data_IF_386996978808
#
_entry.id   IF_386996978808
#
_cell.length_a   1.000
_cell.length_b   1.000
_cell.length_c   1.000
_cell.angle_alpha   90.00
_cell.angle_beta   90.00
_cell.angle_gamma   90.00
#
_symmetry.space_group_name_H-M   'P 1'
#
loop_
_entity.id
_entity.type
_entity.pdbx_description
1 polymer ?
#
# COMPACT_ATOMS: atom_id res chain seq x y z
N UNK A 1 -22.55 -10.71 -36.49
CA UNK A 1 -22.52 -9.53 -37.14
C UNK A 1 -22.68 -8.62 -35.59
N UNK A 2 -21.80 -7.90 -35.16
CA UNK A 2 -21.33 -7.39 -34.30
C UNK A 2 -21.86 -5.67 -34.65
N UNK A 3 -23.04 -5.69 -34.21
CA UNK A 3 -24.19 -4.43 -34.78
C UNK A 3 -23.32 -3.10 -33.41
N UNK A 4 -22.37 -2.14 -34.57
CA UNK A 4 -21.84 -1.18 -34.13
C UNK A 4 -23.05 0.03 -34.05
N UNK A 5 -23.77 0.36 -33.22
CA UNK A 5 -24.20 1.42 -32.50
C UNK A 5 -23.95 2.76 -32.17
N UNK A 6 -24.03 3.15 -33.80
CA UNK A 6 -23.73 4.43 -34.34
C UNK A 6 -24.12 5.45 -33.23
N UNK A 7 -23.95 6.05 -32.26
CA UNK A 7 -24.76 7.33 -31.23
C UNK A 7 -24.81 8.40 -32.63
N UNK A 8 -26.20 8.89 -31.78
CA UNK A 8 -26.75 10.20 -32.58
C UNK A 8 -25.54 11.22 -32.12
N UNK A 9 -25.31 12.57 -33.04
CA UNK A 9 -24.19 13.50 -32.44
C UNK A 9 -25.37 14.31 -31.01
N UNK A 10 -26.17 14.41 -30.59
CA UNK A 10 -26.63 14.19 -29.10
C UNK A 10 -26.98 13.89 -28.64
N UNK A 11 -26.48 12.29 -28.64
CA UNK A 11 -26.20 11.30 -27.98
C UNK A 11 -24.79 11.09 -27.15
N UNK A 12 -23.62 11.43 -27.98
CA UNK A 12 -22.49 12.23 -27.99
C UNK A 12 -22.16 13.29 -27.32
N UNK A 13 -22.67 14.32 -27.20
CA UNK A 13 -22.70 15.43 -26.81
C UNK A 13 -23.11 15.46 -25.14
N UNK A 14 -23.92 14.90 -24.82
CA UNK A 14 -25.12 14.08 -23.91
C UNK A 14 -23.79 13.38 -23.20
N UNK A 15 -23.21 12.04 -23.57
CA UNK A 15 -21.67 11.75 -22.95
C UNK A 15 -20.90 12.28 -22.76
N UNK A 16 -20.38 13.15 -23.77
CA UNK A 16 -19.22 14.37 -23.60
C UNK A 16 -19.32 15.02 -22.29
N UNK A 17 -20.42 15.71 -22.02
CA UNK A 17 -21.14 16.60 -20.84
C UNK A 17 -21.12 15.91 -19.80
N UNK A 18 -21.65 14.64 -19.40
CA UNK A 18 -21.77 13.44 -18.42
C UNK A 18 -20.50 13.36 -17.85
N UNK A 19 -19.83 12.82 -19.16
CA UNK A 19 -18.08 12.90 -18.61
C UNK A 19 -17.53 14.08 -18.06
N UNK A 20 -17.16 14.78 -18.33
CA UNK A 20 -17.35 16.16 -18.08
C UNK A 20 -17.52 16.76 -16.47
N UNK A 21 -18.50 16.47 -16.43
CA UNK A 21 -18.95 16.76 -15.07
C UNK A 21 -18.57 15.86 -13.82
N UNK A 22 -18.57 14.41 -14.88
CA UNK A 22 -17.95 13.15 -13.50
C UNK A 22 -16.59 13.50 -13.04
N UNK A 23 -16.11 13.97 -14.10
CA UNK A 23 -14.17 14.50 -14.38
C UNK A 23 -14.00 15.64 -13.58
N UNK A 24 -15.02 16.62 -13.21
CA UNK A 24 -15.07 17.91 -12.39
C UNK A 24 -15.52 17.59 -11.07
N UNK A 25 -16.32 16.76 -10.90
CA UNK A 25 -16.56 16.25 -9.64
C UNK A 25 -15.76 15.55 -9.00
N UNK A 26 -14.65 14.73 -9.28
CA UNK A 26 -13.34 13.74 -8.89
C UNK A 26 -12.25 14.35 -8.98
N UNK A 27 -11.85 15.89 -9.43
CA UNK A 27 -10.70 16.59 -9.32
C UNK A 27 -11.05 17.61 -8.01
N UNK A 28 -10.50 16.36 -6.77
CA UNK A 28 -9.61 17.46 -5.94
C UNK A 28 -8.51 18.62 -6.34
N UNK A 29 -8.87 19.66 -5.56
CA UNK A 29 -7.71 20.49 -6.15
C UNK A 29 -6.64 19.66 -5.62
N UNK A 30 -5.47 19.52 -7.47
CA UNK A 30 -4.33 18.80 -7.05
C UNK A 30 -3.84 19.93 -6.05
N UNK A 31 -3.30 19.51 -4.66
CA UNK A 31 -2.57 19.75 -4.14
C UNK A 31 -1.12 19.12 -4.99
N UNK A 32 -0.72 20.99 -5.56
CA UNK A 32 1.12 20.41 -6.43
C UNK A 32 1.41 19.87 -5.39
N UNK A 33 1.62 18.48 -5.17
CA UNK A 33 3.19 17.78 -4.77
C UNK A 33 4.51 18.45 -5.15
N UNK A 34 4.94 18.67 -4.13
CA UNK A 34 6.70 18.84 -4.15
C UNK A 34 7.52 17.96 -3.93
N UNK A 35 8.90 17.63 -4.25
CA UNK A 35 9.36 16.84 -3.87
C UNK A 35 10.65 16.48 -2.58
N UNK A 36 10.23 15.94 -1.54
CA UNK A 36 10.80 16.37 -0.74
C UNK A 36 11.91 15.69 -0.17
N UNK A 37 12.95 16.01 0.55
CA UNK A 37 14.25 14.99 0.76
C UNK A 37 15.33 15.26 1.96
N UNK A 38 15.08 14.93 2.90
CA UNK A 38 16.28 15.24 4.19
C UNK A 38 17.22 14.63 4.48
N UNK A 39 18.39 15.57 4.85
CA UNK A 39 20.09 14.96 5.25
C UNK A 39 19.91 15.12 6.52
N UNK A 40 20.59 14.25 7.65
CA UNK A 40 20.99 14.21 8.64
C UNK A 40 22.61 14.08 8.56
N UNK A 41 23.15 15.04 8.22
CA UNK A 41 24.67 14.84 9.00
C UNK A 41 24.43 15.58 10.23
N UNK A 42 25.60 15.16 11.32
CA UNK A 42 25.75 15.57 12.32
C UNK A 42 26.00 16.81 12.68
N UNK A 43 25.37 17.42 12.83
CA UNK A 43 25.46 19.76 12.48
C UNK A 43 24.92 20.02 14.01
N UNK A 44 25.93 21.19 14.23
CA UNK A 44 25.38 22.06 15.30
C UNK A 44 24.75 22.00 15.25
N UNK A 45 23.55 22.40 14.26
CA UNK A 45 22.46 23.14 14.44
C UNK A 45 20.93 22.75 14.81
N UNK A 46 21.40 21.62 15.16
CA UNK A 46 19.81 20.56 15.56
C UNK A 46 20.23 19.74 16.46
N UNK A 47 21.33 20.35 17.76
CA UNK A 47 22.04 19.73 19.16
C UNK A 47 21.10 19.63 20.19
N UNK A 48 19.65 19.77 19.81
CA UNK A 48 18.95 19.44 21.35
C UNK A 48 19.10 18.52 21.48
N UNK A 49 18.87 17.92 22.52
CA UNK A 49 19.00 16.37 23.69
C UNK A 49 17.87 15.92 22.35
N UNK A 50 16.67 16.25 22.34
CA UNK A 50 15.93 15.17 21.27
C UNK A 50 16.24 15.10 19.89
N UNK A 51 16.51 16.20 19.56
CA UNK A 51 17.17 16.52 18.23
C UNK A 51 18.41 15.41 17.61
N UNK A 52 18.78 15.69 18.47
CA UNK A 52 20.64 15.02 18.29
C UNK A 52 20.00 12.95 18.50
N UNK A 53 18.59 12.59 19.22
CA UNK A 53 18.55 11.42 18.96
C UNK A 53 17.68 11.00 18.25
N UNK A 54 17.02 12.14 17.60
CA UNK A 54 16.14 11.73 16.31
C UNK A 54 17.26 11.65 14.73
N UNK A 55 18.48 12.68 15.00
CA UNK A 55 19.53 12.77 13.78
C UNK A 55 20.60 11.80 14.19
N UNK A 56 20.44 11.38 14.90
CA UNK A 56 21.49 10.00 15.34
C UNK A 56 21.25 9.07 14.20
N UNK A 57 22.04 9.29 13.44
CA UNK A 57 22.66 7.85 12.17
C UNK A 57 22.62 6.62 13.32
N UNK A 58 21.69 5.91 13.39
CA UNK A 58 22.08 4.35 13.37
C UNK A 58 23.16 4.29 14.55
N UNK A 59 22.83 4.86 15.22
CA UNK A 59 23.65 4.64 17.07
C UNK A 59 24.19 3.08 16.99
N UNK A 60 25.64 2.48 17.39
CA UNK A 60 26.05 1.57 17.37
C UNK A 60 25.56 1.08 18.58
N UNK A 61 24.56 0.88 19.56
CA UNK A 61 24.14 0.81 20.86
C UNK A 61 22.61 0.06 20.80
N UNK A 62 21.73 0.48 20.02
CA UNK A 62 20.80 -0.11 19.18
C UNK A 62 19.58 0.13 18.22
N UNK A 63 19.78 1.16 17.72
CA UNK A 63 18.77 1.55 16.96
C UNK A 63 18.98 0.65 15.71
N UNK A 64 17.83 0.02 15.18
CA UNK A 64 18.20 -0.72 14.03
C UNK A 64 17.41 0.22 12.41
N UNK A 65 17.02 1.15 12.62
CA UNK A 65 16.49 1.87 11.80
C UNK A 65 16.89 3.70 12.08
N UNK A 66 16.79 4.82 11.31
CA UNK A 66 16.41 5.49 11.38
C UNK A 66 14.95 5.96 11.61
N UNK A 67 14.25 7.24 12.38
CA UNK A 67 12.75 7.94 12.53
C UNK A 67 12.06 7.45 11.25
N UNK A 68 12.84 8.26 9.73
CA UNK A 68 12.00 8.02 8.63
C UNK A 68 11.75 6.87 7.89
N UNK A 69 12.59 5.78 8.35
CA UNK A 69 12.80 4.43 7.72
C UNK A 69 12.14 3.69 8.45
N UNK A 70 11.09 4.04 10.00
CA UNK A 70 10.87 3.68 10.83
C UNK A 70 8.98 4.00 10.81
N UNK A 71 8.98 5.08 10.62
CA UNK A 71 7.46 5.82 9.95
C UNK A 71 7.27 5.17 8.70
N UNK A 72 7.69 5.12 7.80
CA UNK A 72 7.21 4.65 6.20
C UNK A 72 6.97 3.06 6.52
N UNK A 73 8.02 2.66 6.85
CA UNK A 73 7.85 1.01 7.54
C UNK A 73 6.33 0.81 8.52
N UNK A 74 6.10 1.69 9.62
CA UNK A 74 4.76 1.40 10.40
C UNK A 74 3.25 2.05 9.96
N UNK A 75 3.62 2.72 8.97
CA UNK A 75 2.60 3.66 8.16
C UNK A 75 2.34 3.16 6.75
N UNK A 76 2.87 2.73 5.92
CA UNK A 76 3.00 2.59 4.69
C UNK A 76 3.21 0.57 4.32
N UNK A 77 4.40 0.15 4.53
CA UNK A 77 5.12 -0.81 3.98
C UNK A 77 4.12 -2.36 5.30
N UNK A 78 4.09 -2.18 6.41
CA UNK A 78 3.26 -3.33 7.17
C UNK A 78 1.95 -3.20 7.06
N UNK A 79 1.26 -1.65 6.64
CA UNK A 79 -0.70 -1.90 7.03
C UNK A 79 -0.70 -2.34 5.31
N UNK A 80 0.41 -2.28 4.38
CA UNK A 80 -0.13 -2.76 2.98
C UNK A 80 0.54 -4.03 2.88
N UNK A 81 1.19 -4.85 3.65
CA UNK A 81 1.30 -6.30 3.76
C UNK A 81 0.35 -6.78 4.78
N UNK A 82 -0.37 -6.04 5.73
CA UNK A 82 -1.81 -6.42 6.39
C UNK A 82 -2.91 -6.86 5.41
N UNK A 83 -3.26 -5.77 4.92
CA UNK A 83 -4.00 -5.93 3.57
C UNK A 83 -4.43 -6.84 2.97
N UNK A 84 -2.96 -7.19 2.30
CA UNK A 84 -2.55 -7.96 1.11
C UNK A 84 -3.13 -9.25 1.82
N UNK A 85 -2.62 -9.39 3.18
CA UNK A 85 -3.07 -10.74 3.73
C UNK A 85 -4.50 -11.42 4.18
N UNK A 86 -4.84 -9.77 4.82
CA UNK A 86 -6.37 -10.04 4.90
C UNK A 86 -7.03 -10.22 3.46
N UNK A 87 -7.04 -10.30 2.54
CA UNK A 87 -7.36 -10.21 1.34
C UNK A 87 -7.12 -11.68 0.69
N UNK A 88 -5.81 -12.00 0.94
CA UNK A 88 -5.39 -13.61 0.62
C UNK A 88 -6.29 -14.58 1.69
N UNK A 89 -6.69 -14.28 2.53
CA UNK A 89 -7.00 -15.17 3.33
C UNK A 89 -8.51 -15.15 3.04
N UNK A 90 -9.42 -14.19 2.48
CA UNK A 90 -10.56 -13.94 2.21
C UNK A 90 -10.71 -15.14 0.36
N UNK A 91 -9.20 -15.10 -0.41
CA UNK A 91 -9.65 -15.40 -1.26
C UNK A 91 -9.44 -17.17 -1.06
N UNK A 92 -8.58 -17.45 -0.21
CA UNK A 92 -8.54 -19.39 0.37
C UNK A 92 -9.38 -19.38 0.82
N UNK A 93 -10.53 -18.56 1.59
CA UNK A 93 -11.90 -19.35 1.73
C UNK A 93 -12.80 -19.46 0.84
N UNK A 94 -12.81 -18.94 -0.14
CA UNK A 94 -13.14 -19.23 -1.68
C UNK A 94 -12.97 -20.08 -2.37
N UNK A 95 -11.57 -21.00 -2.00
CA UNK A 95 -10.62 -21.63 -3.04
C UNK A 95 -11.34 -23.30 -2.91
N UNK A 96 -11.67 -23.99 -4.01
CA UNK A 96 -12.23 -25.14 -3.94
C UNK A 96 -11.55 -26.45 -3.00
N UNK A 97 -10.35 -26.71 -3.72
CA UNK A 97 -9.76 -27.14 -3.09
C UNK A 97 -8.89 -26.71 -1.49
N UNK A 98 -9.68 -27.32 -0.62
CA UNK A 98 -9.86 -27.02 1.18
C UNK A 98 -8.45 -27.66 1.77
N UNK A 99 -7.94 -28.55 1.17
CA UNK A 99 -6.61 -28.89 1.60
C UNK A 99 -5.19 -27.88 1.74
N UNK A 100 -5.42 -27.66 0.25
CA UNK A 100 -4.65 -26.38 0.02
C UNK A 100 -4.77 -24.99 0.86
N UNK A 101 -6.33 -24.95 0.72
CA UNK A 101 -6.55 -23.69 1.18
C UNK A 101 -6.35 -23.64 2.84
N UNK A 102 -6.35 -24.78 3.92
CA UNK A 102 -6.63 -24.74 4.81
C UNK A 102 -4.73 -24.97 5.26
N UNK A 103 -3.44 -25.52 4.65
CA UNK A 103 -2.23 -25.81 4.48
C UNK A 103 -1.63 -24.22 4.86
N UNK A 104 -1.78 -23.46 3.33
CA UNK A 104 -1.72 -21.91 2.80
C UNK A 104 -2.14 -21.44 3.92
N UNK A 105 -3.13 -21.22 4.69
CA UNK A 105 -3.99 -20.17 6.03
C UNK A 105 -2.81 -20.58 7.17
N UNK A 106 -2.48 -22.07 7.04
CA UNK A 106 -1.67 -22.47 8.16
C UNK A 106 -0.28 -21.90 8.44
N UNK A 107 0.41 -21.78 7.21
CA UNK A 107 1.58 -21.16 7.04
C UNK A 107 1.73 -19.83 7.01
N UNK A 108 0.89 -19.16 6.70
CA UNK A 108 0.60 -17.57 6.84
C UNK A 108 0.21 -17.57 8.85
N UNK A 109 -0.83 -18.36 9.10
CA UNK A 109 -0.47 -17.50 10.48
C UNK A 109 0.34 -18.49 11.39
N UNK A 110 1.31 -19.07 11.00
CA UNK A 110 2.53 -19.57 11.66
C UNK A 110 3.73 -18.80 11.67
N UNK A 111 3.58 -18.17 10.62
CA UNK A 111 5.08 -17.11 10.07
C UNK A 111 4.23 -15.84 10.81
N UNK A 112 3.46 -15.67 11.04
CA UNK A 112 2.88 -14.17 11.58
C UNK A 112 3.22 -14.54 13.37
N UNK A 113 2.94 -15.51 13.68
CA UNK A 113 3.05 -15.49 15.18
C UNK A 113 4.56 -15.21 15.32
N UNK A 114 5.29 -15.81 14.78
CA UNK A 114 7.41 -15.77 14.60
C UNK A 114 7.69 -14.46 14.24
N UNK A 115 7.10 -13.99 12.64
CA UNK A 115 7.60 -12.54 12.40
C UNK A 115 6.57 -11.90 11.59
N UNK A 116 5.73 -11.16 12.41
CA UNK A 116 4.69 -9.80 11.85
C UNK A 116 5.18 -9.68 10.31
N UNK A 117 6.18 -9.26 10.01
CA UNK A 117 7.02 -9.07 8.59
C UNK A 117 6.40 -9.99 7.43
N UNK A 118 5.99 -11.02 8.26
CA UNK A 118 5.79 -12.19 6.77
C UNK A 118 7.59 -12.89 5.68
N UNK A 119 8.71 -12.31 6.49
CA UNK A 119 9.21 -12.04 5.48
C UNK A 119 9.63 -13.30 4.36
N UNK A 120 9.40 -14.59 4.97
CA UNK A 120 9.65 -15.80 4.57
C UNK A 120 8.41 -16.03 3.29
N UNK A 121 6.77 -15.74 3.87
CA UNK A 121 5.99 -16.09 3.13
C UNK A 121 6.19 -14.90 1.58
N UNK A 122 6.73 -13.80 2.08
CA UNK A 122 7.03 -12.89 0.59
C UNK A 122 8.39 -13.40 -0.17
N UNK A 123 8.86 -13.52 0.39
CA UNK A 123 10.35 -14.10 -0.35
C UNK A 123 10.23 -15.81 -0.80
N UNK A 124 8.75 -16.25 -0.79
CA UNK A 124 8.61 -17.90 -1.34
C UNK A 124 7.88 -17.32 -2.27
N UNK A 125 8.35 -18.08 -3.85
CA UNK A 125 8.39 -17.73 -5.03
C UNK A 125 7.00 -18.24 -5.14
N UNK A 126 6.67 -20.05 -4.40
CA UNK A 126 5.08 -20.44 -4.58
C UNK A 126 4.46 -19.71 -3.69
N UNK A 127 4.25 -18.45 -3.24
CA UNK A 127 3.14 -17.55 -2.22
C UNK A 127 3.21 -16.49 -3.85
N UNK A 128 3.38 -16.52 -4.94
CA UNK A 128 3.17 -15.47 -5.86
C UNK A 128 2.05 -15.61 -6.26
N UNK A 129 1.01 -16.64 -6.50
CA UNK A 129 0.06 -16.87 -7.43
C UNK A 129 -1.00 -16.41 -6.21
N UNK A 130 -0.65 -16.44 -5.22
CA UNK A 130 -1.76 -16.25 -4.47
C UNK A 130 -1.70 -14.31 -4.11
N UNK A 131 -0.71 -14.02 -3.78
CA UNK A 131 0.06 -12.14 -4.17
C UNK A 131 -0.90 -11.83 -5.37
N UNK A 132 -0.70 -12.31 -6.22
CA UNK A 132 -1.21 -11.54 -7.63
C UNK A 132 -2.61 -11.90 -8.44
N UNK A 133 -3.28 -12.87 -7.15
CA UNK A 133 -4.70 -12.52 -7.56
C UNK A 133 -5.87 -11.81 -6.03
N UNK A 134 -4.84 -11.83 -5.44
CA UNK A 134 -5.17 -10.42 -4.23
C UNK A 134 -4.86 -9.24 -4.64
N UNK A 135 -4.21 -8.87 -5.36
CA UNK A 135 -3.90 -7.56 -6.09
C UNK A 135 -4.86 -7.42 -7.05
N UNK A 136 -5.34 -8.43 -7.60
CA UNK A 136 -6.29 -8.17 -9.11
C UNK A 136 -7.40 -7.24 -8.62
N UNK A 137 -7.59 -7.74 -7.03
CA UNK A 137 -9.00 -7.22 -6.13
C UNK A 137 -9.03 -5.64 -6.01
N UNK A 138 -10.29 -4.88 -7.24
CA UNK A 138 -10.15 -3.85 -6.49
C UNK A 138 -10.64 -3.45 -5.29
N UNK A 139 -11.22 -4.03 -4.29
CA UNK A 139 -11.75 -3.55 -2.76
C UNK A 139 -10.24 -3.30 -2.45
N UNK A 140 -9.42 -4.45 -2.36
CA UNK A 140 -8.17 -4.48 -1.89
C UNK A 140 -7.59 -3.17 -2.70
N UNK A 141 -7.37 -2.49 -4.16
CA UNK A 141 -7.00 -1.97 -4.43
C UNK A 141 -7.17 -0.68 -3.86
N UNK A 142 -8.20 -0.46 -3.33
CA UNK A 142 -9.22 1.04 -2.75
C UNK A 142 -8.60 0.86 -1.43
N UNK A 143 -8.35 -0.22 -0.83
CA UNK A 143 -8.27 0.31 0.36
C UNK A 143 -6.63 0.36 0.60
N UNK A 144 -6.02 -0.02 -0.30
CA UNK A 144 -3.99 0.23 -0.39
C UNK A 144 -4.11 1.41 -0.41
N UNK A 145 -4.72 2.18 -2.00
CA UNK A 145 -4.62 3.50 -1.96
C UNK A 145 -5.27 4.59 -0.95
N UNK A 146 -6.14 4.37 -0.11
CA UNK A 146 -6.36 4.57 1.18
C UNK A 146 -5.46 5.22 2.09
N UNK A 147 -4.40 3.86 2.47
CA UNK A 147 -3.69 3.71 3.53
C UNK A 147 -2.48 4.54 2.27
N UNK A 148 -1.89 4.67 1.48
CA UNK A 148 -0.83 4.90 1.14
C UNK A 148 -0.96 6.52 1.56
N UNK A 149 -2.29 6.68 0.41
CA UNK A 149 -2.35 8.58 0.58
C UNK A 149 -2.16 8.91 2.09
N UNK A 150 -3.09 8.88 3.35
CA UNK A 150 -2.92 8.80 4.26
C UNK A 150 -1.25 8.67 4.80
N UNK A 151 -0.71 7.54 4.97
CA UNK A 151 0.80 7.09 5.60
C UNK A 151 1.67 8.33 4.50
N UNK A 152 1.29 8.85 3.61
CA UNK A 152 2.51 9.54 3.04
C UNK A 152 2.52 11.25 3.36
N UNK A 153 0.86 11.66 3.82
CA UNK A 153 0.04 12.80 4.41
C UNK A 153 0.83 12.85 5.81
N UNK A 154 0.77 11.56 6.94
CA UNK A 154 1.57 11.94 7.88
C UNK A 154 2.94 11.48 8.44
N UNK A 155 3.72 10.96 7.20
CA UNK A 155 5.15 10.86 7.26
C UNK A 155 5.45 12.21 6.79
N UNK A 156 5.05 13.03 6.24
CA UNK A 156 5.52 14.43 5.57
C UNK A 156 5.11 15.43 6.56
#
# INVERSE_FOLDING_TARGET
>A
PLANKEYTEEQKQTLEQEQKEFLSQTTTPALEADDGFIVTSASSAQSTPSMSALSGNISPDSQTSDPITKAVRETIIQPQKDNLIEQILKDLAALTDRDLAEQKRKEIEEEKEKDKTLSTFFGNPANREFIDKALENPELKKKLESIEIAGYKNVH
#
